data_IF_906365646001
#
_entry.id   IF_906365646001
#
_cell.length_a   1.000
_cell.length_b   1.000
_cell.length_c   1.000
_cell.angle_alpha   90.00
_cell.angle_beta   90.00
_cell.angle_gamma   90.00
#
_symmetry.space_group_name_H-M   'P 1'
#
loop_
_entity.id
_entity.type
_entity.pdbx_description
1 polymer ?
#
# COMPACT_ATOMS: atom_id res chain seq x y z
N UNK A 1 -3.32 -5.16 -2.64
CA UNK A 1 -3.27 -4.68 -4.13
C UNK A 1 -3.88 -3.40 -4.39
N UNK A 2 -4.96 -3.60 -4.61
CA UNK A 2 -5.99 -2.33 -5.48
C UNK A 2 -6.19 -1.04 -4.61
N UNK A 3 -6.27 -1.12 -2.90
CA UNK A 3 -6.12 -0.11 -2.35
C UNK A 3 -5.32 0.82 -2.46
N UNK A 4 -4.38 1.26 -3.33
CA UNK A 4 -3.45 2.20 -3.41
C UNK A 4 -4.08 3.35 -3.01
N UNK A 5 -5.49 4.16 -2.76
CA UNK A 5 -5.86 5.49 -2.82
C UNK A 5 -6.22 5.55 -0.73
N UNK A 6 -6.37 4.08 -0.82
CA UNK A 6 -7.11 4.09 0.87
C UNK A 6 -5.59 4.16 1.50
N UNK A 7 -4.62 3.25 1.10
CA UNK A 7 -3.14 3.32 1.65
C UNK A 7 -2.36 5.11 1.64
N UNK A 8 -2.75 5.54 0.85
CA UNK A 8 -2.44 6.93 1.06
C UNK A 8 -3.00 7.92 1.66
N UNK A 9 -4.47 7.63 1.69
CA UNK A 9 -4.79 8.51 2.35
C UNK A 9 -4.76 8.02 4.12
N UNK A 10 -4.65 7.16 4.54
CA UNK A 10 -4.15 6.53 5.23
C UNK A 10 -2.67 6.72 6.01
N UNK A 11 -1.89 6.95 5.31
CA UNK A 11 -0.91 7.84 5.42
C UNK A 11 -0.63 9.17 6.22
N UNK A 12 -1.62 9.95 4.84
CA UNK A 12 -1.60 11.13 5.22
C UNK A 12 -2.46 12.06 6.42
N UNK A 13 -3.37 10.38 6.75
CA UNK A 13 -4.29 11.53 8.01
C UNK A 13 -3.10 10.82 8.80
N UNK A 14 -2.84 9.91 9.01
CA UNK A 14 -1.86 9.24 10.21
C UNK A 14 -0.47 10.51 10.53
N UNK A 15 0.20 11.24 9.71
CA UNK A 15 0.99 12.22 9.26
C UNK A 15 0.95 13.53 10.43
N UNK A 16 -0.56 13.63 9.76
CA UNK A 16 -0.71 14.71 10.70
C UNK A 16 -0.89 14.81 12.33
N UNK A 17 -0.98 13.60 12.88
CA UNK A 17 -0.92 13.28 14.39
C UNK A 17 0.91 13.15 14.46
N UNK A 18 1.47 12.79 14.05
CA UNK A 18 3.04 12.69 14.43
C UNK A 18 3.50 13.94 14.90
N UNK A 19 4.71 14.15 16.05
CA UNK A 19 5.44 14.84 16.23
C UNK A 19 6.10 15.70 15.37
N UNK A 20 6.20 17.02 15.56
CA UNK A 20 6.55 18.01 14.71
C UNK A 20 8.23 17.94 14.03
N UNK A 21 9.29 16.67 14.53
CA UNK A 21 10.11 16.19 13.82
C UNK A 21 9.73 15.08 12.75
N UNK A 22 9.12 14.65 12.87
CA UNK A 22 8.89 13.72 12.08
C UNK A 22 7.37 14.27 11.06
N UNK A 23 6.87 15.26 11.20
CA UNK A 23 5.93 16.49 10.17
C UNK A 23 6.99 16.90 9.50
N UNK A 24 7.87 17.50 9.98
CA UNK A 24 8.68 18.12 8.61
C UNK A 24 9.94 17.57 8.07
N UNK A 25 10.41 15.92 8.21
CA UNK A 25 10.93 14.79 7.55
C UNK A 25 9.87 15.02 6.43
N UNK A 26 8.65 13.91 7.07
CA UNK A 26 7.80 13.63 5.87
C UNK A 26 7.26 14.99 5.06
N UNK A 27 7.07 15.84 5.48
CA UNK A 27 6.87 17.26 4.61
C UNK A 27 7.97 17.01 3.53
N UNK A 28 9.12 17.52 4.02
CA UNK A 28 10.32 17.38 3.41
C UNK A 28 10.55 16.39 1.89
N UNK A 29 10.71 14.99 2.39
CA UNK A 29 10.24 14.07 1.56
C UNK A 29 8.90 13.47 1.49
N UNK A 30 7.94 14.08 0.88
CA UNK A 30 6.86 13.71 0.91
C UNK A 30 6.39 12.42 -0.03
N UNK A 31 7.30 12.33 -1.20
CA UNK A 31 7.56 11.48 -2.30
C UNK A 31 7.96 10.24 -1.91
N UNK A 32 8.58 10.47 -0.99
CA UNK A 32 9.48 9.18 -0.19
C UNK A 32 8.42 8.56 0.51
N UNK A 33 7.73 9.50 1.62
CA UNK A 33 6.63 9.08 2.35
C UNK A 33 5.51 8.59 1.55
N UNK A 34 5.23 8.79 0.39
CA UNK A 34 3.82 8.78 -0.36
C UNK A 34 4.26 6.99 -0.80
N UNK A 35 5.50 7.15 -1.47
CA UNK A 35 5.48 5.74 -2.05
C UNK A 35 5.67 4.25 -0.84
N UNK A 36 6.09 5.31 0.59
CA UNK A 36 6.56 4.33 1.68
C UNK A 36 4.84 4.15 1.90
N UNK A 37 4.22 4.07 1.60
CA UNK A 37 2.03 3.79 1.76
C UNK A 37 2.03 2.49 1.08
N UNK A 38 2.77 2.36 -0.14
CA UNK A 38 2.04 1.33 -1.21
C UNK A 38 3.60 -0.12 -0.57
N UNK A 39 3.88 0.08 0.43
CA UNK A 39 4.93 -0.58 1.27
C UNK A 39 5.59 -2.09 -0.12
N UNK A 40 5.19 -3.03 -0.12
CA UNK A 40 6.12 -4.16 -0.59
C UNK A 40 5.33 -4.15 -1.78
N UNK A 41 4.26 -3.98 -1.81
CA UNK A 41 2.96 -3.50 -2.95
C UNK A 41 3.56 -3.24 -4.65
N UNK A 42 4.67 -2.49 -4.62
CA UNK A 42 5.31 -1.78 -5.67
C UNK A 42 6.01 -2.77 -6.09
N UNK A 43 6.40 -3.72 -5.57
CA UNK A 43 7.07 -4.99 -6.15
C UNK A 43 6.10 -5.68 -6.81
N UNK A 44 4.88 -5.99 -6.92
CA UNK A 44 4.30 -6.79 -7.81
C UNK A 44 4.14 -6.47 -9.34
N UNK A 45 4.44 -4.98 -9.44
CA UNK A 45 4.43 -4.31 -10.38
C UNK A 45 5.05 -4.41 -11.36
N UNK A 46 6.64 -4.99 -10.87
CA UNK A 46 7.52 -5.63 -11.39
C UNK A 46 7.20 -6.90 -12.90
N UNK A 47 7.17 -6.52 -14.00
CA UNK A 47 6.75 -7.45 -14.72
C UNK A 47 5.75 -8.09 -14.13
N UNK A 48 4.15 -7.47 -14.47
CA UNK A 48 3.17 -7.88 -13.64
C UNK A 48 2.73 -9.28 -13.97
N UNK A 49 2.70 -9.73 -15.61
CA UNK A 49 2.28 -10.96 -15.92
C UNK A 49 3.45 -12.01 -16.42
N UNK A 50 4.49 -11.81 -15.25
CA UNK A 50 5.68 -12.79 -15.61
C UNK A 50 5.64 -12.97 -14.10
N UNK A 51 6.02 -14.65 -14.47
CA UNK A 51 6.64 -15.08 -12.28
C UNK A 51 8.56 -14.42 -12.98
N UNK A 52 8.75 -13.88 -11.40
CA UNK A 52 10.67 -13.09 -11.28
C UNK A 52 10.14 -12.90 -9.89
N UNK A 53 11.82 -13.17 -9.61
CA UNK A 53 11.93 -12.99 -8.56
C UNK A 53 11.60 -11.52 -6.97
N UNK A 54 11.72 -10.43 -8.50
CA UNK A 54 11.20 -9.25 -7.63
C UNK A 54 9.54 -9.42 -6.96
N UNK A 55 8.50 -10.08 -7.56
CA UNK A 55 7.94 -10.40 -7.56
C UNK A 55 7.50 -11.35 -6.10
N UNK A 56 8.30 -12.25 -6.40
CA UNK A 56 8.30 -13.44 -5.50
C UNK A 56 9.02 -12.62 -3.59
N UNK A 57 9.90 -11.79 -4.19
CA UNK A 57 10.38 -11.18 -2.89
C UNK A 57 9.64 -10.03 -2.16
N UNK A 58 8.53 -9.54 -2.65
CA UNK A 58 7.34 -9.15 -2.37
C UNK A 58 6.01 -9.70 -1.60
N UNK A 59 5.95 -10.97 -2.04
CA UNK A 59 5.39 -11.93 -1.70
C UNK A 59 5.33 -12.84 -0.50
N UNK A 60 7.20 -13.19 -0.33
CA UNK A 60 7.76 -13.10 1.07
C UNK A 60 7.78 -12.09 1.98
N UNK A 61 8.13 -10.84 1.52
CA UNK A 61 7.62 -9.90 2.57
C UNK A 61 6.49 -9.73 3.43
N UNK A 62 5.30 -9.96 2.44
CA UNK A 62 3.93 -10.13 2.88
C UNK A 62 3.68 -11.36 3.93
N UNK A 63 4.96 -11.97 3.81
CA UNK A 63 4.14 -13.14 4.81
C UNK A 63 5.54 -13.62 6.10
N UNK A 64 6.12 -12.39 6.08
CA UNK A 64 7.13 -12.35 6.98
C UNK A 64 5.84 -11.36 8.31
N UNK A 65 6.28 -11.53 9.92
CA UNK A 65 6.08 -11.22 10.81
C UNK A 65 6.62 -9.38 10.52
N UNK A 66 5.97 -8.44 11.15
CA UNK A 66 6.43 -7.15 10.81
C UNK A 66 7.19 -7.22 11.52
N UNK A 67 7.59 -7.64 13.08
CA UNK A 67 9.33 -7.36 13.40
C UNK A 67 9.84 -7.94 12.82
N UNK A 68 10.00 -8.92 11.99
CA UNK A 68 11.00 -9.47 11.04
C UNK A 68 11.57 -8.53 9.79
N UNK A 69 10.58 -7.92 9.77
CA UNK A 69 10.54 -6.96 8.58
C UNK A 69 11.12 -5.72 8.83
N UNK A 70 10.68 -5.16 10.17
CA UNK A 70 10.89 -3.87 10.44
C UNK A 70 12.21 -3.53 11.44
N UNK A 71 12.62 -4.50 12.11
CA UNK A 71 14.11 -4.76 12.77
C UNK A 71 15.10 -4.77 11.84
N UNK A 72 14.91 -5.27 10.73
CA UNK A 72 15.91 -5.20 9.74
C UNK A 72 16.17 -3.64 9.39
N UNK A 73 14.87 -2.94 8.66
CA UNK A 73 15.30 -1.36 8.20
C UNK A 73 15.44 -0.89 9.53
N UNK A 74 15.19 -1.12 10.54
CA UNK A 74 15.21 -0.06 11.41
C UNK A 74 16.85 -0.16 11.57
N UNK A 75 17.70 -1.58 11.50
CA UNK A 75 18.85 -1.66 11.53
C UNK A 75 20.10 -0.58 10.53
N UNK A 76 19.11 -0.79 9.05
CA UNK A 76 19.47 -0.04 7.86
C UNK A 76 19.94 1.38 8.59
N UNK A 77 18.74 2.09 9.09
CA UNK A 77 18.62 3.36 9.41
C UNK A 77 19.51 3.55 10.58
N UNK A 78 19.73 2.64 11.52
CA UNK A 78 21.09 3.09 12.54
C UNK A 78 22.31 3.07 11.83
N UNK A 79 22.40 2.18 10.79
CA UNK A 79 23.95 2.06 9.85
C UNK A 79 24.18 3.21 8.97
N UNK A 80 23.09 4.27 8.81
CA UNK A 80 23.22 5.46 8.12
C UNK A 80 23.18 6.63 8.93
N UNK A 81 23.21 6.34 10.13
CA UNK A 81 23.13 7.26 11.74
C UNK A 81 22.12 8.10 11.66
N UNK A 82 20.72 7.38 11.47
CA UNK A 82 19.63 7.67 11.73
C UNK A 82 18.90 9.34 11.24
N UNK A 83 19.65 9.38 9.97
CA UNK A 83 19.45 10.43 9.15
C UNK A 83 17.63 10.88 8.97
N UNK A 84 17.84 11.87 9.05
CA UNK A 84 16.04 12.24 9.09
C UNK A 84 16.22 12.80 7.58
N UNK A 85 16.03 11.49 6.89
CA UNK A 85 16.17 11.74 4.99
C UNK A 85 15.00 11.38 4.52
N UNK A 86 14.78 11.14 3.31
CA UNK A 86 14.13 10.61 2.40
C UNK A 86 13.94 8.72 2.70
N UNK A 87 15.08 7.94 3.09
CA UNK A 87 14.79 7.08 4.06
C UNK A 87 14.06 6.67 5.05
N UNK A 88 14.11 7.71 5.87
CA UNK A 88 13.25 7.77 7.03
C UNK A 88 11.93 7.92 6.92
N UNK A 89 11.55 9.22 5.78
CA UNK A 89 10.42 9.17 5.80
C UNK A 89 9.67 8.01 4.61
N UNK A 90 10.21 7.54 3.96
CA UNK A 90 9.55 5.61 3.16
C UNK A 90 8.96 5.31 4.08
N UNK A 91 10.39 4.73 5.53
CA UNK A 91 10.24 4.07 6.49
C UNK A 91 8.73 4.31 7.41
N UNK A 92 8.38 5.49 7.63
CA UNK A 92 7.09 6.07 8.15
C UNK A 92 6.22 5.53 6.97
N UNK A 93 5.79 5.96 5.84
CA UNK A 93 4.95 5.65 4.97
C UNK A 93 4.65 4.27 4.93
N UNK A 94 6.08 3.35 5.00
CA UNK A 94 5.52 1.72 4.82
C UNK A 94 5.36 1.18 6.37
N UNK A 95 5.47 2.16 7.45
CA UNK A 95 4.61 1.29 8.51
C UNK A 95 3.17 1.90 9.05
N UNK A 96 3.26 2.60 7.99
CA UNK A 96 1.27 3.02 8.00
C UNK A 96 1.19 2.11 6.77
N UNK A 97 1.49 1.43 5.66
CA UNK A 97 1.07 0.55 4.75
C UNK A 97 0.95 -0.68 5.68
N UNK A 98 2.16 -1.73 6.57
CA UNK A 98 1.99 -2.24 7.07
C UNK A 98 0.49 -2.17 8.48
N UNK A 99 0.63 -1.27 8.95
CA UNK A 99 -0.35 -1.01 10.11
C UNK A 99 -1.88 -1.37 9.23
N UNK A 100 -2.50 -0.55 8.56
CA UNK A 100 -3.30 -0.74 7.66
C UNK A 100 -3.67 -2.52 7.18
N UNK A 101 -2.74 -2.93 6.74
CA UNK A 101 -2.76 -4.43 5.80
C UNK A 101 -2.93 -5.07 7.36
N UNK A 102 -2.32 -5.00 8.62
CA UNK A 102 -2.18 -5.75 9.23
C UNK A 102 -3.86 -6.13 10.26
N UNK A 103 -4.23 -4.84 10.14
CA UNK A 103 -5.61 -4.53 10.83
C UNK A 103 -6.97 -4.92 10.04
N UNK A 104 -6.77 -4.81 8.41
CA UNK A 104 -7.62 -5.03 7.36
C UNK A 104 -7.83 -6.36 6.71
N UNK A 105 -6.64 -7.24 6.57
CA UNK A 105 -6.81 -7.92 5.72
C UNK A 105 -7.45 -9.40 5.87
N UNK A 106 -7.10 -9.51 7.22
CA UNK A 106 -7.99 -10.69 7.92
C UNK A 106 -9.25 -11.10 7.58
N UNK A 107 -10.49 -9.15 8.23
CA UNK A 107 -11.54 -9.15 7.97
C UNK A 107 -11.51 -9.25 6.38
N UNK A 108 -10.77 -8.83 5.51
CA UNK A 108 -10.67 -8.94 4.05
C UNK A 108 -11.45 -10.11 3.28
N UNK A 109 -10.10 -11.45 3.63
CA UNK A 109 -10.16 -12.24 3.50
C UNK A 109 -11.45 -13.20 4.26
N UNK A 110 -12.23 -13.06 5.68
CA UNK A 110 -12.70 -13.56 5.90
C UNK A 110 -14.28 -13.02 5.38
N UNK A 111 -14.37 -11.89 4.88
CA UNK A 111 -15.17 -11.49 3.68
C UNK A 111 -15.42 -11.60 1.84
N UNK A 112 -14.36 -12.37 1.95
CA UNK A 112 -14.01 -12.57 0.55
C UNK A 112 -15.23 -14.20 0.39
N UNK A 113 -15.86 -13.71 -0.86
CA UNK A 113 -16.72 -15.23 -1.50
C UNK A 113 -16.36 -15.47 -3.14
N UNK A 114 -16.77 -16.21 -3.61
CA UNK A 114 -16.93 -16.68 -5.14
C UNK A 114 -17.78 -15.51 -5.52
N UNK A 115 -18.63 -14.87 -4.93
CA UNK A 115 -18.83 -13.54 -5.61
C UNK A 115 -18.50 -12.41 -5.75
N UNK A 116 -17.70 -11.82 -4.41
CA UNK A 116 -16.97 -10.91 -4.43
C UNK A 116 -15.41 -11.27 -3.91
N UNK A 117 -14.50 -11.30 -4.63
CA UNK A 117 -13.46 -11.45 -4.53
C UNK A 117 -12.75 -10.38 -3.56
N UNK A 118 -11.30 -10.71 -2.76
CA UNK A 118 -9.90 -9.91 -1.84
C UNK A 118 -10.16 -8.35 -2.78
N UNK A 119 -10.18 -8.62 -3.96
CA UNK A 119 -9.51 -7.42 -4.84
C UNK A 119 -10.77 -6.86 -5.15
N UNK A 120 -12.03 -7.13 -5.41
CA UNK A 120 -13.38 -6.80 -5.42
C UNK A 120 -13.24 -5.50 -4.05
N UNK A 121 -12.96 -6.01 -2.86
CA UNK A 121 -13.76 -5.40 -1.69
C UNK A 121 -12.53 -4.48 -1.69
N UNK A 122 -11.38 -3.97 -1.95
CA UNK A 122 -9.93 -3.86 -1.45
C UNK A 122 -10.15 -2.39 -2.81
N UNK A 123 -11.42 -2.65 -3.90
CA UNK A 123 -11.12 -1.90 -5.19
C UNK A 123 -12.25 -0.65 -4.89
N UNK A 124 -13.70 -1.66 -4.24
CA UNK A 124 -14.63 -0.89 -4.01
C UNK A 124 -14.33 -0.08 -2.25
N UNK A 125 -13.50 -0.49 -1.93
CA UNK A 125 -12.90 0.71 -0.65
C UNK A 125 -12.35 2.11 -1.06
N UNK A 126 -11.28 1.63 -1.94
CA UNK A 126 -10.85 2.68 -2.77
C UNK A 126 -11.81 3.78 -3.53
N UNK A 127 -12.83 3.38 -4.33
CA UNK A 127 -13.60 4.03 -4.65
C UNK A 127 -14.89 4.65 -3.49
N UNK A 128 -14.96 3.96 -2.26
CA UNK A 128 -15.49 4.79 -1.29
C UNK A 128 -14.54 5.83 -0.70
N UNK A 129 -13.45 5.17 -0.84
CA UNK A 129 -12.37 6.65 -0.42
C UNK A 129 -12.63 7.84 -0.96
N UNK A 130 -12.51 7.23 -2.93
CA UNK A 130 -12.41 8.72 -3.67
C UNK A 130 -13.27 9.62 -3.23
N UNK A 131 -14.91 9.01 -3.26
CA UNK A 131 -15.85 9.79 -2.90
C UNK A 131 -15.86 10.16 -1.63
N UNK A 132 -15.66 9.93 -0.79
CA UNK A 132 -15.58 10.48 0.67
C UNK A 132 -14.96 11.87 0.45
N UNK A 133 -13.72 11.93 -0.16
CA UNK A 133 -12.77 12.84 -0.73
C UNK A 133 -13.69 13.77 -1.18
N UNK A 134 -14.66 13.75 -2.12
CA UNK A 134 -15.35 14.49 -3.06
C UNK A 134 -14.70 13.75 -4.50
N UNK A 135 -13.96 13.28 -5.21
CA UNK A 135 -13.82 12.99 -6.24
C UNK A 135 -14.46 12.15 -7.21
N UNK A 136 -14.72 12.21 -8.27
CA UNK A 136 -15.44 11.70 -8.39
C UNK A 136 -15.17 10.01 -9.17
N UNK A 137 -15.29 8.48 -9.01
CA UNK A 137 -14.33 7.91 -9.76
C UNK A 137 -14.31 8.21 -10.98
N UNK A 138 -12.80 7.24 -11.38
CA UNK A 138 -11.77 7.19 -12.74
C UNK A 138 -11.70 9.38 -12.92
N UNK A 139 -11.99 10.03 -11.83
CA UNK A 139 -11.59 11.29 -12.25
C UNK A 139 -9.95 11.45 -12.01
N UNK A 140 -9.57 10.52 -11.61
CA UNK A 140 -8.12 10.44 -11.74
C UNK A 140 -7.50 9.30 -11.42
N UNK A 141 -6.29 9.10 -11.76
CA UNK A 141 -5.26 7.89 -11.67
C UNK A 141 -4.72 7.99 -10.09
N UNK A 142 -5.27 6.92 -9.51
CA UNK A 142 -5.19 6.32 -8.17
C UNK A 142 -3.48 6.36 -7.71
N UNK A 143 -2.85 6.25 -8.85
CA UNK A 143 -1.17 5.74 -8.82
C UNK A 143 -0.73 7.26 -9.25
N UNK A 144 -1.08 8.48 -9.69
CA UNK A 144 -0.83 9.67 -9.94
C UNK A 144 0.28 10.46 -8.94
N UNK A 145 0.18 10.13 -7.95
CA UNK A 145 1.12 10.72 -7.09
C UNK A 145 2.03 10.05 -6.72
N UNK A 146 2.43 8.90 -7.12
CA UNK A 146 3.47 8.10 -6.93
C UNK A 146 4.46 8.68 -7.43
N UNK A 147 5.37 9.21 -6.95
CA UNK A 147 6.92 9.48 -7.82
C UNK A 147 8.10 8.40 -7.63
N UNK A 148 9.05 8.77 -8.22
CA UNK A 148 10.16 7.97 -8.34
C UNK A 148 11.29 9.12 -8.06
N UNK A 149 11.11 10.61 -7.70
CA UNK A 149 12.08 11.90 -7.56
C UNK A 149 12.61 11.38 -6.59
N UNK A 150 13.20 12.96 -6.05
CA UNK A 150 13.35 13.27 -4.58
C UNK A 150 13.94 11.92 -3.56
N UNK A 151 14.82 10.85 -3.82
CA UNK A 151 15.52 9.92 -3.17
C UNK A 151 14.34 8.99 -3.23
N UNK A 152 13.25 8.81 -3.33
CA UNK A 152 12.48 7.47 -3.14
C UNK A 152 12.60 7.09 -3.71
N UNK A 153 13.29 6.30 -5.09
CA UNK A 153 13.36 5.04 -5.34
C UNK A 153 14.66 4.42 -4.56
N UNK A 154 15.68 5.22 -4.28
CA UNK A 154 16.97 5.09 -3.32
C UNK A 154 16.54 4.49 -2.25
N UNK A 155 15.52 5.06 -1.11
CA UNK A 155 15.24 5.02 0.14
C UNK A 155 14.39 3.25 -0.03
N UNK A 156 13.10 3.12 -1.25
CA UNK A 156 12.53 1.40 -1.49
C UNK A 156 13.00 0.50 -2.06
N UNK A 157 14.70 1.27 -3.07
CA UNK A 157 15.33 -0.09 -3.21
C UNK A 157 16.42 0.03 -1.72
N UNK A 158 16.53 0.63 -0.99
CA UNK A 158 17.20 0.12 0.31
C UNK A 158 17.01 -0.33 0.81
N UNK A 159 15.09 -0.18 1.65
CA UNK A 159 14.72 -0.91 2.26
C UNK A 159 14.05 -2.58 1.70
N UNK A 160 13.70 -2.50 0.47
CA UNK A 160 13.63 -3.64 0.15
C UNK A 160 14.62 -4.82 -0.24
N UNK A 161 16.09 -4.03 -0.40
CA UNK A 161 16.99 -4.62 -0.74
C UNK A 161 16.98 -5.29 -2.31
N UNK A 162 16.28 -4.31 -2.94
CA UNK A 162 16.27 -4.37 -4.46
C UNK A 162 16.98 -3.66 -5.52
N UNK A 163 17.59 -3.87 -6.39
CA UNK A 163 18.09 -2.86 -7.45
C UNK A 163 17.20 -1.98 -7.92
N UNK A 164 17.67 -0.85 -7.57
CA UNK A 164 16.79 0.85 -8.10
C UNK A 164 16.53 0.63 -9.56
N UNK A 165 16.93 0.05 -10.39
CA UNK A 165 16.35 0.27 -11.85
C UNK A 165 14.83 -1.08 -12.07
N UNK A 166 14.93 -1.95 -10.94
CA UNK A 166 13.58 -2.74 -11.05
C UNK A 166 12.58 -1.81 -10.39
N UNK A 167 12.88 -1.29 -9.25
CA UNK A 167 12.29 0.10 -8.34
C UNK A 167 11.53 0.78 -9.66
N UNK A 168 12.39 1.51 -10.54
CA UNK A 168 11.98 2.57 -11.39
C UNK A 168 10.87 2.11 -12.10
N UNK A 169 11.41 0.62 -12.70
CA UNK A 169 10.14 -0.18 -13.32
C UNK A 169 8.92 -0.13 -12.84
N UNK A 170 9.04 -0.83 -11.64
CA UNK A 170 8.11 -1.40 -11.02
C UNK A 170 6.50 -0.07 -10.54
N UNK A 171 7.59 1.36 -10.62
CA UNK A 171 6.88 2.69 -9.94
C UNK A 171 6.29 3.47 -11.72
N UNK A 172 7.08 2.66 -12.43
CA UNK A 172 6.15 3.50 -14.34
C UNK A 172 5.29 2.75 -14.68
N UNK A 173 5.51 1.03 -13.97
CA UNK A 173 4.67 0.40 -14.29
C UNK A 173 3.06 0.10 -13.66
N UNK A 174 3.31 0.69 -12.13
CA UNK A 174 2.06 0.61 -11.05
C UNK A 174 1.26 1.96 -11.69
N UNK A 175 1.95 2.93 -12.23
CA UNK A 175 1.29 4.51 -12.45
C UNK A 175 0.25 4.00 -13.58
N UNK A 176 1.15 3.46 -15.02
CA UNK A 176 0.33 2.71 -16.25
C UNK A 176 -0.84 2.10 -15.64
N UNK A 177 -0.49 1.08 -15.07
CA UNK A 177 -1.82 -0.07 -15.06
C UNK A 177 -2.83 0.44 -14.19
N UNK A 178 -2.58 1.32 -12.98
CA UNK A 178 -3.82 2.20 -12.78
C UNK A 178 -4.33 3.18 -12.90
N UNK A 179 -3.62 3.73 -14.09
CA UNK A 179 -4.24 4.81 -14.94
C UNK A 179 -5.10 4.20 -15.93
N UNK A 180 -5.07 2.69 -16.22
CA UNK A 180 -5.57 2.18 -17.46
C UNK A 180 -6.81 1.96 -16.33
N UNK A 181 -6.41 1.38 -15.12
CA UNK A 181 -7.96 1.02 -14.44
C UNK A 181 -8.64 1.84 -14.08
N UNK A 182 -8.43 3.24 -14.05
CA UNK A 182 -9.29 4.76 -13.26
C UNK A 182 -9.35 5.20 -15.18
N UNK A 183 -9.30 4.86 -16.00
CA UNK A 183 -9.70 5.34 -17.21
C UNK A 183 -11.54 5.89 -17.15
N UNK A 184 -10.91 7.00 -17.63
CA UNK A 184 -12.64 7.31 -18.29
C UNK A 184 -13.49 6.83 -19.98
N UNK A 185 -12.66 5.93 -20.27
CA UNK A 185 -13.02 5.99 -21.19
C UNK A 185 -13.69 4.20 -21.28
N UNK A 186 -15.42 4.15 -21.17
CA UNK A 186 -15.78 3.58 -20.97
C UNK A 186 -15.83 2.40 -22.14
N UNK A 187 -15.58 2.82 -23.67
CA UNK A 187 -15.28 1.57 -24.47
C UNK A 187 -13.90 0.86 -24.41
N UNK A 188 -13.12 1.81 -23.66
CA UNK A 188 -11.44 1.09 -23.21
C UNK A 188 -12.37 -0.21 -22.05
N UNK A 189 -12.62 0.35 -20.94
CA UNK A 189 -13.28 -0.80 -20.16
C UNK A 189 -13.52 -2.18 -20.58
N UNK A 190 -14.34 -1.67 -21.25
CA UNK A 190 -15.29 -2.84 -22.00
C UNK A 190 -14.32 -4.14 -23.31
N UNK A 191 -13.55 -3.24 -23.53
CA UNK A 191 -12.56 -3.96 -24.70
C UNK A 191 -11.49 -5.08 -23.50
N UNK A 192 -11.70 -4.12 -22.79
CA UNK A 192 -9.88 -4.37 -21.69
C UNK A 192 -10.65 -5.85 -20.79
N UNK A 193 -11.77 -5.87 -20.25
CA UNK A 193 -12.69 -6.78 -19.88
C UNK A 193 -12.66 -7.94 -21.00
N UNK A 194 -12.83 -7.60 -22.17
CA UNK A 194 -13.22 -8.51 -23.40
C UNK A 194 -12.32 -9.26 -23.42
N UNK A 195 -10.74 -8.47 -23.73
CA UNK A 195 -9.57 -9.35 -23.44
C UNK A 195 -9.14 -10.07 -22.49
N UNK A 196 -9.03 -9.21 -21.14
CA UNK A 196 -8.87 -10.38 -19.62
C UNK A 196 -9.91 -11.95 -20.04
N UNK A 197 -10.99 -11.87 -20.46
CA UNK A 197 -12.06 -13.20 -20.45
C UNK A 197 -10.79 -13.93 -21.70
N UNK A 198 -10.62 -13.52 -22.75
CA UNK A 198 -10.06 -14.41 -23.99
C UNK A 198 -8.64 -14.83 -23.14
N UNK A 199 -8.20 -14.16 -22.13
CA UNK A 199 -6.85 -14.56 -21.89
C UNK A 199 -6.93 -15.00 -20.15
N UNK A 200 -8.23 -15.27 -20.01
CA UNK A 200 -8.53 -16.64 -18.88
C UNK A 200 -8.20 -15.31 -17.83
N UNK A 201 -7.69 -14.28 -17.77
CA UNK A 201 -7.12 -12.93 -16.84
C UNK A 201 -8.29 -12.58 -15.83
N UNK A 202 -9.36 -12.02 -16.16
CA UNK A 202 -10.53 -11.76 -16.22
C UNK A 202 -10.92 -11.87 -14.37
N UNK A 203 -10.80 -13.04 -14.02
CA UNK A 203 -10.68 -13.35 -12.50
C UNK A 203 -9.47 -12.96 -11.48
N UNK A 204 -8.67 -12.09 -11.95
CA UNK A 204 -7.20 -11.97 -11.30
C UNK A 204 -7.22 -9.96 -11.58
N UNK A 205 -7.46 -9.59 -12.69
CA UNK A 205 -7.47 -8.22 -12.86
C UNK A 205 -8.84 -7.59 -13.23
N UNK A 206 -9.97 -8.14 -13.35
CA UNK A 206 -11.11 -7.57 -14.08
C UNK A 206 -11.51 -6.47 -12.34
N UNK A 207 -11.27 -7.18 -11.03
CA UNK A 207 -11.86 -6.56 -10.25
C UNK A 207 -10.97 -5.44 -9.86
N UNK A 208 -10.03 -5.27 -10.06
CA UNK A 208 -8.92 -4.25 -10.19
C UNK A 208 -9.70 -2.98 -10.78
N UNK A 209 -10.54 -3.06 -11.73
CA UNK A 209 -10.91 -2.09 -12.90
C UNK A 209 -11.97 -0.90 -11.89
N UNK A 210 -11.99 0.42 -11.70
CA UNK A 210 -12.85 0.97 -10.80
C UNK A 210 -14.13 0.79 -11.55
N UNK A 211 -15.49 0.70 -11.41
CA UNK A 211 -16.39 0.70 -12.01
C UNK A 211 -17.42 1.77 -11.57
N UNK A 212 -17.94 2.50 -12.51
CA UNK A 212 -18.36 3.36 -11.84
C UNK A 212 -19.87 3.11 -10.98
N UNK A 213 -20.56 1.99 -11.00
CA UNK A 213 -21.57 1.87 -10.03
C UNK A 213 -20.67 0.70 -9.10
N UNK A 214 -21.10 1.02 -7.45
CA UNK A 214 -20.92 0.16 -6.69
C UNK A 214 -21.44 -0.96 -6.63
N UNK A 215 -20.57 -1.99 -6.40
CA UNK A 215 -21.47 -2.87 -6.02
C UNK A 215 -22.01 -2.92 -4.23
N UNK A 216 -23.38 -3.17 -4.63
CA UNK A 216 -23.76 -3.49 -3.28
C UNK A 216 -23.90 -4.07 -2.30
N UNK A 217 -22.70 -5.70 -2.63
CA UNK A 217 -22.19 -6.16 -1.95
C UNK A 217 -21.17 -6.48 -0.92
N UNK A 218 -20.35 -5.19 -1.59
CA UNK A 218 -19.38 -4.27 -0.59
C UNK A 218 -20.09 -3.58 0.69
N UNK A 219 -21.09 -2.80 0.53
CA UNK A 219 -21.87 -1.84 1.24
C UNK A 219 -21.49 -1.98 2.34
N UNK A 220 -21.25 -2.93 3.23
CA UNK A 220 -21.18 -3.20 4.32
C UNK A 220 -19.64 -3.63 4.40
N UNK A 221 -18.71 -4.22 3.63
CA UNK A 221 -17.44 -4.37 4.45
C UNK A 221 -16.97 -2.75 3.66
N UNK A 222 -17.15 -2.09 3.46
CA UNK A 222 -17.01 -0.65 3.15
C UNK A 222 -16.89 -0.32 4.68
N UNK A 223 -18.29 0.14 5.19
CA UNK A 223 -18.20 0.60 6.27
C UNK A 223 -17.78 0.20 7.59
N UNK A 224 -17.31 -1.24 7.82
CA UNK A 224 -16.86 -1.93 8.50
C UNK A 224 -14.76 -1.77 8.19
N UNK A 225 -14.78 -1.42 7.13
CA UNK A 225 -13.21 -1.19 6.57
C UNK A 225 -13.02 0.43 7.10
N UNK A 226 -13.86 1.29 6.78
CA UNK A 226 -13.52 2.99 7.19
C UNK A 226 -13.25 2.81 8.92
N UNK A 227 -14.07 1.71 9.79
CA UNK A 227 -14.21 2.19 10.88
C UNK A 227 -12.48 1.62 11.11
N UNK A 228 -12.62 0.71 10.94
CA UNK A 228 -11.07 -0.04 11.38
C UNK A 228 -9.94 0.90 10.48
N UNK A 229 -9.77 1.42 9.69
CA UNK A 229 -9.05 2.73 8.97
C UNK A 229 -9.04 3.74 10.12
N UNK A 230 -9.77 4.16 10.23
CA UNK A 230 -9.83 5.40 11.66
C UNK A 230 -9.26 4.91 12.63
N UNK A 231 -9.75 3.57 13.24
CA UNK A 231 -8.91 3.03 14.91
C UNK A 231 -7.53 2.96 14.58
N UNK A 232 -7.47 2.67 13.11
CA UNK A 232 -5.82 2.10 12.83
C UNK A 232 -4.93 3.04 12.79
N UNK A 233 -5.21 4.98 12.49
CA UNK A 233 -4.36 6.05 12.35
C UNK A 233 -3.99 6.28 13.89
N UNK A 234 -4.02 5.97 15.74
CA UNK A 234 -3.53 6.38 16.34
C UNK A 234 -2.93 5.48 16.46
N UNK A 235 -2.92 4.05 16.30
CA UNK A 235 -1.85 2.52 16.14
C UNK A 235 -0.61 3.29 15.08
N UNK A 236 -0.95 3.36 14.24
CA UNK A 236 0.49 4.05 12.96
C UNK A 236 1.03 5.16 13.78
N UNK A 237 0.59 6.07 14.56
CA UNK A 237 1.13 7.04 14.54
C UNK A 237 2.28 6.54 15.86
N UNK A 238 1.30 5.63 16.50
CA UNK A 238 2.15 5.34 18.08
C UNK A 238 3.40 4.64 17.89
N UNK A 239 3.24 3.55 16.59
CA UNK A 239 4.61 2.73 16.02
C UNK A 239 4.85 3.08 15.26
N UNK A 240 4.98 4.39 15.07
CA UNK A 240 5.67 5.35 14.06
C UNK A 240 6.62 6.23 15.03
N UNK A 241 6.08 6.78 15.68
CA UNK A 241 6.78 7.31 16.89
C UNK A 241 8.05 6.56 17.65
N UNK A 242 7.10 5.71 18.20
CA UNK A 242 7.91 4.49 18.73
C UNK A 242 9.49 3.86 18.03
N UNK A 243 9.09 3.53 17.13
CA UNK A 243 10.01 3.36 15.71
C UNK A 243 11.34 4.24 15.43
N UNK A 244 10.94 5.40 15.58
CA UNK A 244 11.88 6.92 15.76
C UNK A 244 12.49 7.29 17.12
N UNK A 245 12.17 7.10 18.31
CA UNK A 245 12.29 7.11 19.06
C UNK A 245 13.06 5.51 20.18
N UNK A 246 12.79 4.84 20.01
CA UNK A 246 12.96 3.60 20.82
C UNK A 246 14.30 2.79 20.26
N UNK A 247 15.12 2.35 20.80
CA UNK A 247 16.41 1.20 20.72
C UNK A 247 15.49 -0.18 20.25
N UNK A 248 14.29 -0.24 20.57
CA UNK A 248 13.73 -1.69 20.29
C UNK A 248 12.07 -1.53 19.59
N UNK A 249 12.75 -0.40 18.45
CA UNK A 249 11.37 -0.26 17.79
C UNK A 249 10.25 -0.86 17.02
N UNK A 250 10.29 -2.70 17.80
CA UNK A 250 9.29 -3.44 16.91
C UNK A 250 8.62 -4.02 18.96
N UNK A 251 8.54 -3.23 19.33
CA UNK A 251 7.71 -3.61 20.54
C UNK A 251 6.53 -3.68 20.81
N UNK A 252 5.56 -3.24 20.18
CA UNK A 252 4.14 -3.04 19.93
C UNK A 252 3.80 -4.74 19.30
N UNK A 253 2.70 -5.28 19.73
CA UNK A 253 2.44 -6.53 19.71
C UNK A 253 1.62 -6.58 17.98
N UNK A 254 1.19 -5.22 17.12
CA UNK A 254 1.03 -5.61 15.94
C UNK A 254 2.13 -6.05 15.01
N UNK A 255 3.27 -5.95 15.44
CA UNK A 255 4.61 -6.82 14.80
C UNK A 255 4.72 -7.94 14.95
N UNK A 256 3.69 -8.81 16.11
CA UNK A 256 3.75 -10.30 15.65
C UNK A 256 2.77 -10.49 14.84
N UNK A 257 2.34 -9.64 14.08
CA UNK A 257 1.16 -10.28 12.84
C UNK A 257 2.15 -9.99 11.38
N UNK A 258 1.74 -10.92 10.54
CA UNK A 258 2.17 -10.59 8.86
C UNK A 258 1.35 -9.43 8.54
N UNK A 259 1.44 -9.08 7.30
CA UNK A 259 0.31 -7.99 6.25
C UNK A 259 -0.73 -8.44 5.87
N UNK A 260 -1.10 -9.95 6.57
CA UNK A 260 -2.54 -10.39 6.07
C UNK A 260 -3.11 -10.55 7.18
N UNK A 261 -2.49 -10.03 8.61
CA UNK A 261 -3.46 -10.02 9.85
C UNK A 261 -3.24 -11.20 10.22
N UNK A 262 -2.16 -12.36 10.17
CA UNK A 262 -2.13 -13.53 10.91
C UNK A 262 -1.07 -13.56 11.68
N UNK A 263 -1.02 -13.89 13.00
CA UNK A 263 0.40 -13.63 13.79
C UNK A 263 1.07 -15.16 13.25
N UNK A 264 2.73 -13.89 13.71
CA UNK A 264 3.88 -15.42 13.30
C UNK A 264 4.22 -15.48 14.73
N UNK A 265 4.59 -16.88 14.86
CA UNK A 265 5.35 -17.70 15.55
C UNK A 265 6.79 -16.89 15.31
N UNK A 266 7.35 -16.63 16.31
CA UNK A 266 9.06 -16.26 15.82
C UNK A 266 9.83 -17.49 16.18
#
# INVERSE_FOLDING_TARGET
>A
MPAIYAHRRFGEETAKGLNADLQAVITQYSEAFTLGTQGPDVLFYHKPLKRNETRLHGTNTHAKSGKAVFDNMHALWVEQGKKEDAFLAYLCGYLCHFTLDALCHKYIDDHSTSAVSHGKIESEFDKFMLRKDGFSIRSQNTAKFISGKNGCKQACALAMGVDEKKIARSIKTMRKINGMFSSRVELFHSFAHFVLRIAKMERKFGDMFLHKKDDPLCKQTNLDLIEKWQDGIPVASGIIESFYGADNPTQNELFRYNFSGIIKEN
#
